data_IF_240838010668
#
_entry.id   IF_240838010668
#
_cell.length_a   1.000
_cell.length_b   1.000
_cell.length_c   1.000
_cell.angle_alpha   90.00
_cell.angle_beta   90.00
_cell.angle_gamma   90.00
#
_symmetry.space_group_name_H-M   'P 1'
#
loop_
_entity.id
_entity.type
_entity.pdbx_description
1 polymer ?
#
# COMPACT_ATOMS: atom_id res chain seq x y z
N UNK A 1 -10.24 -21.66 -12.82
CA UNK A 1 -10.60 -20.24 -11.83
C UNK A 1 -11.15 -20.90 -10.69
N UNK A 2 -11.36 -20.71 -9.56
CA UNK A 2 -11.85 -20.65 -8.45
C UNK A 2 -12.35 -19.57 -8.11
N UNK A 3 -13.12 -18.93 -7.74
CA UNK A 3 -13.85 -17.76 -7.42
C UNK A 3 -14.25 -18.06 -6.01
N UNK A 4 -13.57 -17.53 -4.46
CA UNK A 4 -14.35 -17.05 -3.27
C UNK A 4 -14.52 -15.69 -3.37
N UNK A 5 -15.58 -15.30 -2.28
CA UNK A 5 -16.44 -14.45 -2.14
C UNK A 5 -15.78 -14.47 -0.50
N UNK A 6 -15.39 -13.58 0.14
CA UNK A 6 -15.79 -13.54 1.80
C UNK A 6 -15.56 -12.01 2.33
N UNK A 7 -16.87 -11.95 2.31
CA UNK A 7 -17.60 -10.75 3.17
C UNK A 7 -17.12 -10.54 4.24
N UNK A 8 -16.33 -8.54 4.78
CA UNK A 8 -15.93 -8.50 5.87
C UNK A 8 -17.75 -8.04 6.65
N UNK A 9 -17.82 -8.73 7.59
CA UNK A 9 -19.22 -7.94 8.66
C UNK A 9 -19.38 -6.13 8.16
N UNK A 10 -18.27 -5.81 8.38
CA UNK A 10 -18.33 -3.75 8.35
C UNK A 10 -17.33 -3.33 7.66
N UNK A 11 -17.43 -2.45 7.06
CA UNK A 11 -15.93 -2.11 6.44
C UNK A 11 -15.35 -1.24 6.90
N UNK A 12 -13.90 -1.60 6.91
CA UNK A 12 -12.76 -1.42 8.59
C UNK A 12 -11.67 -0.52 8.48
N UNK A 13 -11.48 -0.47 6.88
CA UNK A 13 -10.42 -0.05 6.14
C UNK A 13 -9.54 -1.18 4.91
N UNK A 14 -8.36 -0.49 4.43
CA UNK A 14 -7.60 -1.15 3.71
C UNK A 14 -7.19 -2.44 3.81
N UNK A 15 -6.64 -2.22 5.28
CA UNK A 15 -5.71 -3.34 5.93
C UNK A 15 -5.77 -4.64 6.80
N UNK A 16 -7.71 -4.69 7.39
CA UNK A 16 -8.21 -5.87 7.39
C UNK A 16 -8.24 -7.06 6.38
N UNK A 17 -9.05 -6.34 5.43
CA UNK A 17 -9.48 -7.22 4.09
C UNK A 17 -8.07 -7.89 3.32
N UNK A 18 -7.22 -6.90 3.40
CA UNK A 18 -5.77 -7.29 2.77
C UNK A 18 -4.92 -8.65 3.40
N UNK A 19 -5.18 -8.17 5.15
CA UNK A 19 -4.60 -9.62 5.96
C UNK A 19 -5.45 -10.48 5.90
N UNK A 20 -6.77 -10.77 5.49
CA UNK A 20 -8.03 -12.05 5.17
C UNK A 20 -7.19 -12.41 3.87
N UNK A 21 -6.66 -11.48 2.84
CA UNK A 21 -6.61 -12.34 1.76
C UNK A 21 -5.50 -13.12 1.98
N UNK A 22 -4.62 -13.19 2.67
CA UNK A 22 -3.06 -13.60 3.38
C UNK A 22 -3.72 -15.03 3.63
N UNK A 23 -4.67 -15.07 5.14
CA UNK A 23 -5.19 -15.61 6.09
C UNK A 23 -6.05 -17.22 4.86
N UNK A 24 -6.74 -16.80 4.21
CA UNK A 24 -7.79 -17.93 3.30
C UNK A 24 -7.14 -17.83 2.02
N UNK A 25 -6.14 -17.21 1.67
CA UNK A 25 -5.23 -17.96 0.12
C UNK A 25 -4.92 -19.60 0.32
N UNK A 26 -4.68 -20.37 -0.43
CA UNK A 26 -4.12 -21.85 -0.47
C UNK A 26 -3.05 -21.82 -1.53
N UNK A 27 -2.70 -20.79 -2.25
CA UNK A 27 -1.53 -20.61 -2.79
C UNK A 27 -0.55 -20.51 -2.55
N UNK A 28 1.00 -20.87 -2.51
CA UNK A 28 2.12 -20.56 -2.12
C UNK A 28 2.46 -19.50 -2.15
N UNK A 29 2.49 -18.91 -3.41
CA UNK A 29 2.05 -17.45 -3.49
C UNK A 29 0.52 -16.73 -3.46
N UNK A 30 0.51 -15.48 -2.58
CA UNK A 30 -0.41 -14.46 -2.76
C UNK A 30 0.02 -13.39 -3.63
N UNK A 31 -1.09 -12.47 -4.34
CA UNK A 31 -0.73 -11.30 -4.86
C UNK A 31 -2.21 -10.89 -4.57
N UNK A 32 -2.06 -9.91 -3.84
CA UNK A 32 -3.11 -9.03 -3.56
C UNK A 32 -3.27 -7.56 -4.17
N UNK A 33 -4.90 -7.28 -4.53
CA UNK A 33 -4.84 -6.28 -5.75
C UNK A 33 -6.11 -5.23 -5.48
N UNK A 34 -5.83 -3.74 -5.69
CA UNK A 34 -7.03 -3.36 -5.77
C UNK A 34 -8.22 -4.01 -6.75
N UNK A 35 -9.29 -3.59 -6.85
CA UNK A 35 -10.36 -3.68 -7.77
C UNK A 35 -10.44 -2.51 -8.48
N UNK A 36 -9.66 -1.74 -8.94
CA UNK A 36 -9.84 -0.65 -10.26
C UNK A 36 -8.18 -0.49 -10.50
N UNK A 37 -7.55 -2.01 -10.69
CA UNK A 37 -6.80 -2.10 -11.40
C UNK A 37 -6.45 -2.74 -12.52
N UNK A 38 -5.28 -2.76 -13.76
CA UNK A 38 -5.56 -4.01 -14.82
C UNK A 38 -3.89 -4.16 -14.60
N UNK A 39 -3.71 -5.39 -15.35
CA UNK A 39 -2.21 -5.62 -15.37
C UNK A 39 -2.11 -5.37 -16.81
N UNK A 40 -1.00 -5.58 -16.90
CA UNK A 40 -0.49 -5.43 -18.40
C UNK A 40 -0.01 -6.78 -19.01
N UNK A 41 -0.23 -7.00 -20.55
CA UNK A 41 -0.01 -8.08 -21.14
C UNK A 41 1.01 -8.94 -20.11
N UNK A 42 1.05 -10.21 -19.83
CA UNK A 42 2.02 -11.38 -19.29
C UNK A 42 2.48 -11.17 -17.90
N UNK A 43 1.87 -10.17 -17.19
CA UNK A 43 2.13 -9.36 -16.33
C UNK A 43 2.25 -10.77 -15.04
N UNK A 44 1.47 -11.10 -14.99
CA UNK A 44 0.53 -12.63 -14.20
C UNK A 44 1.07 -13.68 -14.12
N UNK A 45 1.75 -14.22 -15.63
CA UNK A 45 2.31 -15.13 -16.06
C UNK A 45 3.89 -14.87 -15.99
N UNK A 46 4.24 -13.82 -15.96
CA UNK A 46 5.53 -13.78 -15.50
C UNK A 46 6.34 -13.85 -13.83
N UNK A 47 4.89 -13.00 -13.08
CA UNK A 47 4.80 -13.26 -11.93
C UNK A 47 4.99 -14.52 -11.02
N UNK A 48 3.92 -15.76 -11.62
CA UNK A 48 4.25 -17.11 -11.25
C UNK A 48 5.29 -17.72 -11.56
N UNK A 49 6.13 -17.18 -12.75
CA UNK A 49 7.49 -17.57 -13.43
C UNK A 49 8.28 -17.02 -12.39
N UNK A 50 8.41 -15.87 -11.80
CA UNK A 50 9.28 -15.44 -11.09
C UNK A 50 9.06 -15.99 -9.45
N UNK A 51 8.25 -16.52 -9.74
CA UNK A 51 7.90 -17.37 -7.68
C UNK A 51 8.23 -18.35 -7.56
N UNK A 52 8.11 -19.41 -8.96
CA UNK A 52 8.59 -20.69 -8.79
C UNK A 52 10.29 -20.72 -9.21
N UNK A 53 11.23 -19.44 -9.90
CA UNK A 53 12.27 -19.22 -9.43
C UNK A 53 12.71 -19.04 -8.31
N UNK A 54 12.05 -18.41 -7.18
CA UNK A 54 12.63 -17.70 -6.36
C UNK A 54 11.57 -18.68 -5.08
N UNK A 55 11.20 -19.89 -4.97
CA UNK A 55 11.06 -20.78 -3.82
C UNK A 55 11.05 -20.04 -2.34
N UNK A 56 12.71 -19.47 -2.17
CA UNK A 56 12.64 -19.67 -0.62
C UNK A 56 12.64 -17.63 -0.89
N UNK A 57 11.96 -17.28 -1.74
CA UNK A 57 12.15 -15.95 -1.22
C UNK A 57 11.71 -15.37 -0.28
N UNK A 58 11.99 -14.26 0.87
CA UNK A 58 11.29 -13.82 1.84
C UNK A 58 10.80 -12.09 1.58
N UNK A 59 11.09 -11.93 0.52
CA UNK A 59 10.65 -10.13 0.24
C UNK A 59 9.23 -9.95 0.17
N UNK A 60 9.04 -8.73 0.12
CA UNK A 60 7.54 -7.92 -0.42
C UNK A 60 7.73 -7.67 -1.67
N UNK A 61 6.84 -8.11 -2.84
CA UNK A 61 7.18 -8.32 -3.98
C UNK A 61 6.14 -6.99 -4.52
N UNK A 62 6.54 -6.26 -5.48
CA UNK A 62 5.81 -4.96 -6.53
C UNK A 62 6.03 -4.78 -7.91
N UNK A 63 5.33 -4.02 -8.01
CA UNK A 63 5.85 -3.67 -9.47
C UNK A 63 5.42 -2.39 -10.01
N UNK A 64 6.35 -1.50 -11.24
CA UNK A 64 5.78 -0.11 -11.64
C UNK A 64 4.21 0.27 -11.55
N UNK A 65 3.72 0.69 -11.13
CA UNK A 65 2.43 1.66 -11.28
C UNK A 65 2.42 2.39 -12.43
N UNK A 66 1.68 2.56 -13.26
CA UNK A 66 1.56 2.67 -14.27
C UNK A 66 0.05 3.84 -14.30
N UNK A 67 -0.07 5.13 -14.77
CA UNK A 67 -1.10 6.01 -14.63
C UNK A 67 -2.18 6.01 -15.75
N UNK A 68 -2.95 6.15 -15.88
CA UNK A 68 -4.27 6.20 -16.54
C UNK A 68 -3.87 6.42 -18.40
N UNK A 69 -2.98 7.24 -18.31
CA UNK A 69 -2.86 7.39 -19.78
C UNK A 69 -1.82 6.19 -20.46
N UNK A 70 -1.23 5.61 -19.16
CA UNK A 70 -0.51 4.29 -19.59
C UNK A 70 1.32 5.57 -19.97
N UNK A 71 1.07 6.93 -20.01
CA UNK A 71 2.46 7.48 -20.74
C UNK A 71 3.44 7.86 -19.61
N UNK A 72 3.01 7.76 -18.04
CA UNK A 72 4.11 7.38 -16.90
C UNK A 72 3.73 6.46 -15.62
N UNK A 73 5.22 5.79 -15.00
CA UNK A 73 4.66 5.06 -14.43
C UNK A 73 5.87 5.50 -13.19
N UNK A 74 5.83 4.47 -12.31
CA UNK A 74 6.24 5.11 -10.49
C UNK A 74 6.32 3.83 -9.93
N UNK A 75 7.99 3.86 -9.86
CA UNK A 75 8.48 2.28 -9.06
C UNK A 75 8.34 2.32 -7.28
N UNK A 76 8.16 3.77 -7.27
CA UNK A 76 9.10 3.49 -5.81
C UNK A 76 8.22 4.23 -5.06
N UNK A 77 7.96 4.54 -3.70
CA UNK A 77 7.52 6.20 -2.91
C UNK A 77 8.70 6.53 -2.03
N UNK A 78 9.38 7.75 -2.38
CA UNK A 78 10.80 7.89 -1.33
C UNK A 78 10.23 8.23 0.07
N UNK A 79 10.85 8.15 0.90
CA UNK A 79 10.07 8.69 2.15
C UNK A 79 9.86 9.54 3.00
N UNK A 80 10.03 10.78 2.31
CA UNK A 80 9.96 12.30 2.90
C UNK A 80 7.78 12.21 2.97
N UNK A 81 7.71 12.47 4.18
CA UNK A 81 5.83 13.25 3.90
C UNK A 81 5.82 14.44 3.17
N UNK A 82 4.43 14.32 2.82
CA UNK A 82 4.00 15.59 2.02
C UNK A 82 2.60 15.59 1.86
N UNK A 83 1.81 16.56 1.73
CA UNK A 83 0.65 16.71 1.41
C UNK A 83 -0.52 15.73 2.09
N UNK A 84 -0.19 15.03 3.52
CA UNK A 84 -1.11 14.50 4.28
C UNK A 84 -0.38 12.67 4.00
N UNK A 85 0.35 13.19 3.76
CA UNK A 85 0.78 11.22 3.86
C UNK A 85 2.63 11.46 3.45
N UNK A 86 2.72 10.45 3.82
CA UNK A 86 4.18 9.68 4.01
C UNK A 86 4.52 8.91 2.47
N UNK A 87 5.27 9.14 1.50
CA UNK A 87 5.98 8.71 0.66
C UNK A 87 5.44 10.04 -0.54
N UNK A 88 6.51 10.00 -1.35
CA UNK A 88 6.34 10.57 -2.77
C UNK A 88 6.98 9.92 -3.88
N UNK A 89 6.02 9.94 -4.91
CA UNK A 89 6.19 8.95 -5.86
C UNK A 89 7.50 9.33 -6.95
N UNK A 90 8.35 8.20 -6.97
CA UNK A 90 9.79 8.10 -7.50
C UNK A 90 9.70 7.29 -8.72
N UNK A 91 10.36 7.36 -10.10
CA UNK A 91 10.70 6.94 -10.93
C UNK A 91 12.24 6.51 -11.32
N UNK A 92 12.41 5.43 -11.14
CA UNK A 92 13.52 4.31 -11.94
C UNK A 92 14.24 3.74 -12.90
N UNK A 93 13.90 4.84 -13.94
CA UNK A 93 14.12 4.90 -15.44
C UNK A 93 14.77 3.61 -15.83
N UNK A 94 16.07 3.81 -15.00
CA UNK A 94 17.23 2.93 -15.60
C UNK A 94 16.99 1.13 -15.50
N UNK A 95 16.46 1.15 -14.31
CA UNK A 95 16.10 0.28 -13.81
C UNK A 95 14.91 -0.63 -13.83
N UNK A 96 13.74 0.14 -14.28
CA UNK A 96 12.93 -0.24 -15.00
C UNK A 96 12.21 0.03 -16.32
N UNK A 97 12.92 0.40 -17.41
CA UNK A 97 13.07 1.66 -18.63
C UNK A 97 11.89 0.09 -19.04
N UNK A 98 11.36 1.10 -19.87
CA UNK A 98 10.33 0.48 -20.84
C UNK A 98 10.15 1.17 -21.85
N UNK A 99 10.50 0.98 -23.45
CA UNK A 99 10.14 1.14 -24.76
C UNK A 99 9.37 0.33 -25.30
N UNK A 100 8.69 1.38 -26.20
CA UNK A 100 7.20 0.83 -26.95
C UNK A 100 7.22 -0.48 -27.32
N UNK A 101 8.28 -1.08 -27.67
CA UNK A 101 8.73 -2.72 -28.51
C UNK A 101 9.12 -3.55 -27.30
N UNK A 102 9.10 -3.20 -26.09
CA UNK A 102 9.06 -3.92 -24.81
C UNK A 102 8.09 -4.64 -24.50
N UNK A 103 6.84 -4.08 -25.28
CA UNK A 103 5.66 -4.64 -24.99
C UNK A 103 4.78 -5.90 -25.49
N UNK A 104 5.73 -6.14 -26.74
CA UNK A 104 5.37 -6.74 -28.18
C UNK A 104 6.68 -8.15 -27.55
N UNK A 105 7.60 -7.94 -27.30
CA UNK A 105 8.81 -9.09 -26.95
C UNK A 105 8.61 -9.59 -25.42
N UNK A 106 8.19 -10.72 -25.35
CA UNK A 106 8.09 -11.40 -24.36
C UNK A 106 9.70 -11.87 -23.41
N UNK A 107 10.77 -11.85 -24.32
CA UNK A 107 12.07 -12.31 -23.88
C UNK A 107 12.65 -10.98 -23.38
N UNK A 108 12.33 -9.44 -23.65
CA UNK A 108 12.94 -8.76 -23.29
C UNK A 108 13.20 -7.96 -22.26
N UNK A 109 12.58 -8.35 -21.23
CA UNK A 109 12.24 -7.87 -19.73
C UNK A 109 13.05 -8.50 -19.28
N UNK A 110 14.50 -8.87 -19.25
CA UNK A 110 15.22 -9.64 -18.23
C UNK A 110 15.51 -8.48 -17.13
N UNK A 111 15.21 -7.34 -16.84
CA UNK A 111 15.40 -6.29 -15.59
C UNK A 111 15.45 -7.37 -14.37
N UNK A 112 16.43 -7.53 -13.67
CA UNK A 112 16.53 -7.79 -12.25
C UNK A 112 15.63 -7.00 -11.33
N UNK A 113 15.29 -7.33 -10.05
CA UNK A 113 14.28 -7.10 -9.45
C UNK A 113 15.10 -6.36 -8.27
N UNK A 114 14.82 -4.89 -7.91
CA UNK A 114 15.28 -4.74 -7.24
C UNK A 114 14.73 -3.73 -5.64
N UNK A 115 16.16 -3.14 -5.24
CA UNK A 115 15.37 -2.43 -4.05
C UNK A 115 14.78 -1.27 -4.03
N UNK A 116 13.16 -1.26 -3.75
CA UNK A 116 12.44 0.10 -3.43
C UNK A 116 12.33 0.35 -1.74
N UNK A 117 11.98 1.42 -1.51
CA UNK A 117 11.89 2.11 0.08
C UNK A 117 10.13 2.02 0.26
N UNK A 118 9.71 1.75 -0.53
CA UNK A 118 8.10 1.59 -0.53
C UNK A 118 7.65 1.96 -2.25
N UNK A 119 6.09 1.90 -1.90
CA UNK A 119 5.25 1.47 -2.72
C UNK A 119 3.64 1.97 -3.09
N UNK A 120 2.82 2.40 -3.17
CA UNK A 120 1.16 1.93 -3.26
C UNK A 120 0.87 0.41 -3.27
N UNK A 121 0.10 0.29 -2.46
CA UNK A 121 -0.14 -1.37 -2.57
C UNK A 121 -1.47 -1.44 -3.15
N UNK A 122 -1.90 -0.79 -4.20
CA UNK A 122 -2.92 -1.53 -5.63
C UNK A 122 -2.49 -2.66 -5.65
N UNK A 123 -1.12 -3.16 -6.04
CA UNK A 123 -0.08 -4.48 -6.38
C UNK A 123 0.54 -4.27 -5.35
N UNK A 124 0.24 -5.82 -5.03
CA UNK A 124 1.67 -6.40 -3.77
C UNK A 124 1.66 -7.68 -3.82
N UNK A 125 2.58 -8.70 -3.51
CA UNK A 125 2.51 -9.76 -3.23
C UNK A 125 3.72 -10.33 -2.25
N UNK A 126 3.83 -11.61 -1.96
CA UNK A 126 4.73 -12.34 -1.43
C UNK A 126 4.42 -13.88 -1.53
N UNK A 127 5.45 -14.60 -0.83
CA UNK A 127 4.90 -15.95 -0.76
C UNK A 127 4.06 -15.84 0.85
N UNK A 128 3.25 -16.92 0.89
CA UNK A 128 1.84 -16.62 1.77
C UNK A 128 2.43 -16.99 3.18
N UNK A 129 3.53 -17.76 3.30
CA UNK A 129 3.83 -17.96 4.83
C UNK A 129 5.44 -16.83 5.12
N UNK A 130 5.68 -16.21 4.00
CA UNK A 130 6.53 -14.87 4.66
C UNK A 130 5.59 -13.57 4.45
N UNK A 131 4.52 -13.74 4.76
CA UNK A 131 2.77 -12.59 5.39
C UNK A 131 3.48 -12.01 6.60
N UNK A 132 3.90 -11.02 6.61
CA UNK A 132 4.44 -10.03 8.12
C UNK A 132 3.12 -9.88 8.62
N UNK A 133 2.24 -9.34 7.60
CA UNK A 133 0.61 -9.39 8.57
C UNK A 133 0.52 -7.57 8.43
N UNK A 134 -0.64 -6.58 8.30
CA UNK A 134 -0.74 -5.26 9.08
C UNK A 134 -1.03 -5.45 10.33
N UNK A 135 -0.96 -4.09 10.95
CA UNK A 135 -1.52 -4.26 12.17
C UNK A 135 -3.03 -4.50 12.49
N UNK A 136 -3.19 -5.24 13.67
CA UNK A 136 -4.87 -5.69 13.73
C UNK A 136 -5.38 -4.24 13.80
N UNK A 137 -5.04 -3.53 14.49
CA UNK A 137 -5.37 -2.34 14.77
C UNK A 137 -5.62 -0.87 13.89
N UNK A 138 -5.09 -1.04 12.78
CA UNK A 138 -4.97 -0.03 11.48
C UNK A 138 -6.95 -0.44 11.02
N UNK A 139 -7.18 0.61 10.97
CA UNK A 139 -8.44 1.33 10.48
C UNK A 139 -8.79 2.30 9.20
N UNK A 140 -9.58 2.37 8.69
CA UNK A 140 -9.70 3.44 7.24
C UNK A 140 -8.79 2.94 6.39
N UNK A 141 -7.68 4.49 5.89
CA UNK A 141 -6.81 4.39 5.63
C UNK A 141 -5.60 5.19 5.31
N UNK A 142 -4.48 4.97 5.01
CA UNK A 142 -3.49 5.55 5.33
C UNK A 142 -2.29 5.25 6.30
N UNK A 143 -1.35 5.48 5.53
CA UNK A 143 -0.06 5.12 7.04
C UNK A 143 0.03 3.17 6.68
N UNK A 144 -0.17 2.86 5.86
CA UNK A 144 -0.37 1.27 5.58
C UNK A 144 1.08 0.92 4.40
N UNK A 145 1.55 1.93 4.14
CA UNK A 145 2.17 1.19 2.64
C UNK A 145 3.61 1.53 3.16
N UNK A 146 4.32 2.77 3.86
CA UNK A 146 5.42 2.72 4.39
C UNK A 146 5.51 1.45 5.42
N UNK A 147 4.59 1.82 6.39
CA UNK A 147 3.93 1.04 7.19
C UNK A 147 5.09 -0.71 6.99
N UNK A 148 4.75 -1.42 5.92
CA UNK A 148 4.72 -2.69 5.59
C UNK A 148 5.95 -2.85 5.15
N UNK A 149 6.51 -1.85 4.34
CA UNK A 149 7.38 -1.90 3.83
C UNK A 149 8.64 -1.82 4.61
N UNK A 150 8.65 -1.45 5.52
CA UNK A 150 9.32 -0.46 6.67
C UNK A 150 9.65 -2.08 7.50
N UNK A 151 8.62 -2.59 7.86
CA UNK A 151 8.29 -4.07 8.63
C UNK A 151 9.22 -5.44 7.67
N UNK A 152 9.21 -5.32 7.23
CA UNK A 152 10.24 -5.98 5.75
C UNK A 152 11.28 -5.66 5.86
N UNK A 153 11.94 -4.66 6.17
CA UNK A 153 13.09 -4.45 6.20
C UNK A 153 13.87 -4.63 7.40
N UNK A 154 12.83 -3.98 8.76
CA UNK A 154 13.07 -4.22 10.08
C UNK A 154 13.31 -6.00 10.50
N UNK A 155 12.83 -7.28 9.46
CA UNK A 155 12.68 -8.57 9.65
C UNK A 155 13.82 -8.81 9.09
N UNK A 156 14.65 -7.72 8.19
CA UNK A 156 16.39 -8.35 7.53
C UNK A 156 15.38 -8.53 5.62
N UNK A 157 14.20 -8.41 5.95
CA UNK A 157 13.85 -8.87 4.31
C UNK A 157 13.89 -7.54 3.25
N UNK A 158 13.73 -8.29 2.03
CA UNK A 158 13.94 -6.67 1.23
C UNK A 158 12.32 -6.50 0.59
N UNK A 159 12.47 -5.34 0.19
CA UNK A 159 10.71 -4.75 -0.70
C UNK A 159 11.48 -4.78 -2.05
N UNK A 160 10.83 -5.12 -3.29
CA UNK A 160 11.40 -5.13 -4.47
C UNK A 160 10.60 -4.70 -4.80
N UNK A 161 10.72 -4.16 -6.13
CA UNK A 161 10.30 -3.53 -7.77
C UNK A 161 10.69 -4.98 -8.62
N UNK A 162 9.50 -5.70 -9.45
CA UNK A 162 9.13 -6.57 -10.14
C UNK A 162 9.22 -5.40 -11.67
N UNK A 163 9.88 -5.24 -12.56
CA UNK A 163 10.23 -4.32 -13.18
C UNK A 163 8.86 -4.63 -14.89
N UNK A 164 8.77 -5.85 -14.60
CA UNK A 164 7.66 -6.72 -15.21
C UNK A 164 6.35 -7.03 -15.08
N UNK A 165 6.36 -6.78 -13.84
CA UNK A 165 4.67 -6.56 -12.46
C UNK A 165 3.90 -5.37 -13.26
N UNK A 166 3.90 -4.89 -14.01
CA UNK A 166 3.41 -3.17 -14.42
C UNK A 166 1.79 -3.29 -14.30
N UNK A 167 1.10 -2.48 -13.38
CA UNK A 167 0.03 -2.70 -13.19
C UNK A 167 -0.27 -1.14 -13.44
N UNK A 168 -1.42 -1.02 -14.74
CA UNK A 168 -2.47 0.29 -14.14
C UNK A 168 -3.26 0.80 -13.52
N UNK A 169 -3.31 1.87 -13.03
CA UNK A 169 -3.85 2.29 -11.81
C UNK A 169 -4.85 2.63 -12.37
N UNK A 170 -6.71 2.99 -12.37
CA UNK A 170 -7.45 3.35 -12.36
C UNK A 170 -7.99 4.61 -11.47
N UNK A 171 -7.86 5.76 -11.16
CA UNK A 171 -7.74 6.83 -10.42
C UNK A 171 -9.01 7.52 -10.42
N UNK A 172 -9.99 7.64 -11.34
CA UNK A 172 -11.18 7.37 -12.08
C UNK A 172 -12.06 6.48 -11.39
N UNK A 173 -12.16 5.83 -10.14
CA UNK A 173 -12.62 4.76 -9.90
C UNK A 173 -14.39 5.35 -9.42
N UNK A 174 -15.37 4.79 -10.16
CA UNK A 174 -16.43 5.64 -9.96
C UNK A 174 -17.10 5.07 -8.75
N UNK A 175 -16.67 3.60 -7.97
CA UNK A 175 -16.78 3.27 -6.70
C UNK A 175 -16.70 4.19 -5.96
N UNK A 176 -17.87 4.39 -4.98
CA UNK A 176 -17.50 5.35 -3.70
C UNK A 176 -16.71 4.67 -2.26
N UNK A 177 -16.11 4.85 -2.00
CA UNK A 177 -15.58 4.66 -0.72
C UNK A 177 -16.47 4.30 0.69
N UNK A 178 -16.68 2.84 1.06
CA UNK A 178 -17.48 2.47 1.99
C UNK A 178 -16.82 2.90 3.39
N UNK A 179 -16.15 3.78 3.59
CA UNK A 179 -14.94 4.02 4.95
C UNK A 179 -15.06 5.73 4.28
N UNK A 180 -14.92 6.79 5.72
CA UNK A 180 -14.43 8.29 5.66
C UNK A 180 -12.64 7.87 5.50
N UNK A 181 -12.52 9.07 4.71
CA UNK A 181 -11.52 9.31 4.84
C UNK A 181 -10.77 10.32 5.92
N UNK A 182 -10.52 10.09 7.08
CA UNK A 182 -10.68 10.97 8.28
C UNK A 182 -8.62 10.87 8.42
N UNK A 183 -7.77 12.30 8.33
CA UNK A 183 -6.85 12.13 8.74
C UNK A 183 -6.20 12.24 10.22
N UNK A 184 -7.29 11.74 11.11
CA UNK A 184 -7.05 11.54 12.56
C UNK A 184 -6.65 9.97 12.68
N UNK A 185 -8.04 9.38 12.00
CA UNK A 185 -7.37 7.75 11.76
C UNK A 185 -5.89 7.45 10.59
N UNK A 186 -5.88 8.02 9.72
CA UNK A 186 -4.78 8.06 9.14
C UNK A 186 -3.37 8.00 10.30
N UNK A 187 -3.39 9.44 10.79
CA UNK A 187 -2.59 9.58 11.94
C UNK A 187 -1.98 8.81 12.76
N UNK A 188 -3.32 8.57 13.54
CA UNK A 188 -3.52 6.97 14.38
C UNK A 188 -2.65 6.02 13.45
N UNK A 189 -3.20 5.29 12.52
CA UNK A 189 -2.14 3.98 11.55
C UNK A 189 -0.82 4.36 11.80
N UNK A 190 -0.51 5.77 11.25
CA UNK A 190 0.96 6.29 11.08
C UNK A 190 1.58 6.10 13.10
N UNK A 191 0.90 6.28 13.75
CA UNK A 191 1.48 6.46 15.48
C UNK A 191 1.71 4.87 15.74
N UNK A 192 0.66 4.11 15.16
CA UNK A 192 0.56 2.26 15.87
C UNK A 192 1.23 1.54 14.53
N UNK A 193 1.85 2.32 13.40
CA UNK A 193 2.60 1.41 12.40
C UNK A 193 4.51 1.46 13.16
N UNK A 194 4.47 3.08 13.25
CA UNK A 194 5.81 3.83 13.99
C UNK A 194 5.81 2.92 14.86
N UNK A 195 5.30 2.84 16.42
CA UNK A 195 5.47 2.26 17.32
C UNK A 195 5.74 0.97 17.48
N UNK A 196 5.20 0.10 16.35
CA UNK A 196 5.01 -1.28 16.11
C UNK A 196 6.85 -1.62 15.54
N UNK A 197 7.17 -0.59 14.49
CA UNK A 197 8.51 -0.55 13.91
C UNK A 197 9.54 -0.11 14.64
N UNK A 198 9.44 0.23 15.84
CA UNK A 198 10.93 1.04 16.28
C UNK A 198 10.99 2.14 15.76
N UNK A 199 9.82 3.02 14.94
CA UNK A 199 10.85 3.97 14.51
C UNK A 199 10.08 5.30 15.12
N UNK A 200 10.65 6.81 15.46
CA UNK A 200 10.56 7.94 16.22
C UNK A 200 9.10 8.23 15.64
N UNK A 201 8.30 9.02 16.65
CA UNK A 201 7.29 9.44 16.45
C UNK A 201 7.36 11.31 15.43
N UNK A 202 8.68 11.64 16.26
CA UNK A 202 8.72 13.44 15.83
C UNK A 202 8.68 13.47 14.53
N UNK A 203 8.93 13.03 13.08
CA UNK A 203 8.31 13.01 11.72
C UNK A 203 7.04 13.29 11.77
N UNK A 204 6.14 12.40 12.11
CA UNK A 204 4.80 12.01 12.25
C UNK A 204 4.37 13.66 13.07
N UNK A 205 4.73 13.80 14.06
CA UNK A 205 4.53 14.94 14.70
C UNK A 205 4.62 16.01 13.86
N UNK A 206 5.82 16.19 13.73
CA UNK A 206 5.88 17.81 12.82
C UNK A 206 4.98 17.97 11.39
N UNK A 207 5.00 16.62 10.54
CA UNK A 207 4.26 16.98 9.97
C UNK A 207 2.68 17.23 9.74
N UNK A 208 2.05 16.77 11.02
CA UNK A 208 0.94 16.51 11.19
C UNK A 208 0.16 17.43 11.79
N UNK A 209 1.25 17.44 13.20
CA UNK A 209 0.63 18.88 13.87
C UNK A 209 1.23 20.12 13.50
N UNK A 210 2.89 20.25 13.84
CA UNK A 210 3.49 20.99 13.43
C UNK A 210 2.75 22.21 12.17
N UNK A 211 2.76 20.78 11.04
CA UNK A 211 2.41 21.20 9.38
C UNK A 211 3.92 21.40 8.63
N UNK A 212 4.55 20.74 9.20
CA UNK A 212 6.11 21.00 7.96
C UNK A 212 5.84 19.98 7.25
N UNK A 213 6.10 20.48 5.95
CA UNK A 213 6.07 19.47 4.78
C UNK A 213 7.87 19.37 4.55
N UNK A 214 8.19 18.34 3.91
CA UNK A 214 9.72 17.74 4.45
C UNK A 214 10.31 18.14 2.80
N UNK A 215 9.19 18.31 1.44
CA UNK A 215 9.48 18.67 0.16
C UNK A 215 9.44 19.74 -0.18
N UNK A 216 9.08 20.74 0.62
CA UNK A 216 9.22 22.53 1.08
C UNK A 216 8.14 22.66 0.16
N UNK A 217 6.84 22.19 0.01
CA UNK A 217 5.14 22.60 -0.66
C UNK A 217 4.45 23.08 0.64
N UNK A 218 3.49 23.31 0.37
CA UNK A 218 2.51 23.57 1.32
C UNK A 218 1.78 22.84 2.18
N UNK A 219 1.89 23.26 3.34
CA UNK A 219 1.32 22.25 4.35
C UNK A 219 -0.25 22.38 3.97
N UNK A 220 -0.66 20.82 4.49
CA UNK A 220 -2.03 20.90 4.29
C UNK A 220 -2.48 20.58 6.11
N UNK A 221 -3.48 21.31 5.82
CA UNK A 221 -4.46 21.26 7.46
C UNK A 221 -5.10 20.10 7.38
N UNK A 222 -4.46 19.10 8.08
CA UNK A 222 -5.19 17.52 8.29
C UNK A 222 -6.27 17.77 9.85
N UNK A 223 -6.44 18.97 10.40
CA UNK A 223 -7.42 18.98 11.50
C UNK A 223 -6.82 17.91 12.80
N UNK A 224 -5.67 17.66 13.11
CA UNK A 224 -4.77 16.80 14.11
C UNK A 224 -4.16 18.21 14.83
N UNK A 225 -5.00 18.41 15.99
CA UNK A 225 -4.63 19.32 17.07
C UNK A 225 -3.58 18.79 17.86
N UNK A 226 -3.03 19.36 18.90
CA UNK A 226 -1.86 18.81 19.86
C UNK A 226 -2.93 17.88 20.61
N UNK A 227 -3.95 18.39 21.32
CA UNK A 227 -5.02 17.30 21.91
C UNK A 227 -5.43 15.85 21.67
N UNK A 228 -5.57 16.08 20.11
CA UNK A 228 -5.80 14.79 19.28
C UNK A 228 -4.63 14.14 19.29
N UNK A 229 -3.26 14.52 19.01
CA UNK A 229 -2.05 13.75 18.93
C UNK A 229 -1.79 13.10 20.27
N UNK A 230 -1.67 13.78 21.29
CA UNK A 230 -1.59 14.04 22.82
C UNK A 230 -2.66 11.88 23.21
N UNK A 231 -3.94 12.47 22.78
CA UNK A 231 -4.82 11.24 23.36
C UNK A 231 -4.91 10.27 22.33
N UNK A 232 -4.29 10.26 20.59
CA UNK A 232 -3.30 9.24 19.98
C UNK A 232 -2.68 8.74 20.78
N UNK A 233 -1.45 9.29 20.86
CA UNK A 233 -0.11 8.51 21.69
C UNK A 233 -0.47 8.17 22.76
N UNK A 234 -1.51 8.04 23.96
CA UNK A 234 -1.50 7.87 25.09
C UNK A 234 -2.09 6.40 25.14
N UNK A 235 -3.33 6.58 23.96
CA UNK A 235 -3.71 4.72 23.65
C UNK A 235 -3.98 4.96 22.09
N UNK A 236 -3.04 4.57 20.95
CA UNK A 236 -3.59 4.50 19.75
C UNK A 236 -4.11 3.11 19.36
N UNK A 237 -4.07 2.10 20.06
CA UNK A 237 -5.08 1.07 19.93
C UNK A 237 -6.71 1.41 20.46
N UNK A 238 -6.83 1.92 21.41
CA UNK A 238 -8.14 2.19 21.89
C UNK A 238 -8.99 3.58 21.27
N UNK A 239 -7.86 4.32 21.26
CA UNK A 239 -8.57 5.81 20.43
C UNK A 239 -9.71 5.22 19.19
N UNK A 240 -10.89 6.58 19.80
CA UNK A 240 -12.07 6.06 18.57
C UNK A 240 -11.68 6.66 17.54
N UNK A 241 -11.82 5.45 16.66
CA UNK A 241 -12.22 5.63 14.99
C UNK A 241 -13.80 6.14 15.02
N UNK A 242 -14.08 6.97 14.16
CA UNK A 242 -15.31 7.43 14.16
C UNK A 242 -16.28 5.67 13.12
N UNK A 243 -17.34 5.76 13.94
CA UNK A 243 -18.46 4.88 13.74
C UNK A 243 -18.94 5.05 12.42
N UNK A 244 -18.51 4.21 11.18
CA UNK A 244 -18.58 4.42 10.26
C UNK A 244 -20.26 4.35 9.60
N UNK A 245 -21.09 5.53 9.10
CA UNK A 245 -22.20 5.87 9.11
C UNK A 245 -23.06 4.20 8.97
N UNK A 246 -23.95 4.18 9.56
CA UNK A 246 -24.58 2.70 9.36
C UNK A 246 -25.69 2.96 7.94
N UNK A 247 -25.16 2.00 7.11
CA UNK A 247 -26.22 1.76 5.83
C UNK A 247 -27.52 1.80 6.27
N UNK A 248 -27.89 3.21 6.32
CA UNK A 248 -29.31 3.37 5.82
C UNK A 248 -29.85 2.38 4.53
N UNK A 249 -30.60 1.48 5.26
CA UNK A 249 -31.35 0.30 3.98
C UNK A 249 -31.80 0.80 3.14
N UNK A 250 -30.97 1.25 1.87
CA UNK A 250 -31.97 1.54 1.00
C UNK A 250 -33.32 0.62 0.34
N UNK A 251 -33.75 0.24 1.45
CA UNK A 251 -35.21 -0.40 0.76
C UNK A 251 -35.92 0.49 -0.91
N UNK A 252 -35.45 -0.26 -1.88
CA UNK A 252 -35.90 0.76 -2.72
C UNK A 252 -37.59 -0.19 -2.93
N UNK A 253 -38.10 0.79 -2.66
CA UNK A 253 -39.52 0.67 -2.86
C UNK A 253 -39.88 0.77 -4.44
#
# INVERSE_FOLDING_TARGET
LRIRYEPLESPVGTSPPRNKVFEIATGDAVLCVDDHIDFMPTALERFCRWVDANPDSRDLLQGPMMLDGLTSFHTHFDPPFRDGMQGTWGTDYERAAYNDQEWQDIEISSKEAFDIHGQGLGVFGCLKDQWLGFNPHFREFGGEEIYIHTKYRKAGRRTLCLPFLKWPHRFDNPNKRMYPLSSVAKVRNYVLGHLENGEPLDRVYRHFVLRENETGGKSVDTGVTQAIWDAIVDDPERYPVLPLPSRKSVVKS
#
